data_IF_032063682932
#
_entry.id   IF_032063682932
#
_cell.length_a   1.000
_cell.length_b   1.000
_cell.length_c   1.000
_cell.angle_alpha   90.00
_cell.angle_beta   90.00
_cell.angle_gamma   90.00
#
_symmetry.space_group_name_H-M   'P 1'
#
loop_
_entity.id
_entity.type
_entity.pdbx_description
1 polymer ?
#
# COMPACT_ATOMS: atom_id res chain seq x y z
N UNK A 1 -10.12 -10.38 6.84
CA UNK A 1 -11.43 -11.06 6.22
C UNK A 1 -12.22 -10.35 6.16
N UNK A 2 -13.68 -10.64 5.75
CA UNK A 2 -14.94 -9.94 5.40
C UNK A 2 -15.38 -8.88 6.52
N UNK A 3 -15.33 -7.56 5.94
CA UNK A 3 -15.48 -6.64 6.62
C UNK A 3 -16.25 -5.51 6.06
N UNK A 4 -17.38 -4.61 6.78
CA UNK A 4 -17.84 -3.82 5.90
C UNK A 4 -17.92 -2.58 7.00
N UNK A 5 -17.91 -1.24 6.72
CA UNK A 5 -17.72 0.14 6.87
C UNK A 5 -17.13 0.18 8.41
N UNK A 6 -15.66 -0.35 8.01
CA UNK A 6 -14.77 -0.60 9.28
C UNK A 6 -13.80 0.28 8.83
N UNK A 7 -13.40 1.01 10.12
CA UNK A 7 -12.23 2.25 9.81
C UNK A 7 -11.04 1.61 10.92
N UNK A 8 -9.72 1.89 10.04
CA UNK A 8 -8.29 1.34 10.74
C UNK A 8 -7.97 2.66 10.59
N UNK A 9 -7.47 3.70 11.35
CA UNK A 9 -6.96 4.59 11.16
C UNK A 9 -5.97 5.43 12.32
N UNK A 10 -5.22 5.98 12.13
CA UNK A 10 -4.08 6.80 12.90
C UNK A 10 -3.52 5.87 14.03
N UNK A 11 -3.03 4.41 13.23
CA UNK A 11 -2.56 3.80 14.15
C UNK A 11 -0.37 3.38 13.46
N UNK A 12 0.15 3.15 14.95
CA UNK A 12 1.49 3.01 14.48
C UNK A 12 1.46 1.30 14.74
N UNK A 13 2.11 0.54 13.76
CA UNK A 13 2.20 -0.92 13.24
C UNK A 13 3.16 -1.34 12.80
N UNK A 14 4.23 -1.81 13.64
CA UNK A 14 5.29 -2.49 13.55
C UNK A 14 5.98 -3.46 14.09
N UNK A 15 7.42 -4.03 13.48
CA UNK A 15 8.01 -5.08 14.31
C UNK A 15 7.08 -6.58 14.26
N UNK A 16 6.03 -6.96 13.25
CA UNK A 16 4.96 -8.10 12.97
C UNK A 16 5.93 -9.11 12.02
N UNK A 17 6.03 -10.00 11.92
CA UNK A 17 6.34 -11.33 12.05
C UNK A 17 5.84 -11.42 10.23
N UNK A 18 4.61 -11.04 9.76
CA UNK A 18 3.96 -10.29 8.56
C UNK A 18 3.23 -9.52 8.05
N UNK A 19 2.43 -9.55 7.02
CA UNK A 19 1.61 -7.96 7.28
C UNK A 19 1.20 -7.44 8.41
N UNK A 20 1.40 -5.64 7.94
CA UNK A 20 0.28 -5.14 9.00
C UNK A 20 -0.67 -4.94 9.33
N UNK A 21 -1.46 -4.78 7.86
CA UNK A 21 -3.14 -4.82 7.84
C UNK A 21 -3.43 -5.96 6.98
N UNK A 22 -4.23 -6.59 7.45
CA UNK A 22 -4.85 -7.83 6.37
C UNK A 22 -6.35 -7.16 5.93
N UNK A 23 -7.23 -6.93 5.04
CA UNK A 23 -8.26 -6.96 4.70
C UNK A 23 -9.24 -7.45 3.33
N UNK A 24 -10.54 -7.72 3.68
CA UNK A 24 -11.09 -9.12 2.97
C UNK A 24 -10.64 -10.18 2.89
N UNK A 25 -11.09 -10.50 1.79
CA UNK A 25 -11.26 -12.12 2.04
C UNK A 25 -11.76 -13.02 0.81
N UNK A 26 -11.57 -13.84 -0.07
CA UNK A 26 -12.00 -14.58 -1.25
C UNK A 26 -11.05 -14.12 -2.30
N UNK A 27 -10.53 -14.78 -2.85
CA UNK A 27 -9.49 -15.08 -4.12
C UNK A 27 -10.56 -14.73 -5.25
N UNK A 28 -12.01 -13.97 -5.35
CA UNK A 28 -12.58 -13.44 -6.44
C UNK A 28 -13.10 -11.68 -6.24
N UNK A 29 -13.09 -11.77 -7.68
CA UNK A 29 -13.68 -10.10 -7.54
C UNK A 29 -15.58 -10.31 -7.67
N UNK A 30 -16.14 -11.63 -7.40
CA UNK A 30 -17.64 -11.41 -7.01
C UNK A 30 -17.92 -10.88 -5.61
N UNK A 31 -19.34 -10.40 -5.57
CA UNK A 31 -20.15 -10.05 -4.38
C UNK A 31 -19.61 -10.56 -3.03
N UNK A 32 -19.39 -9.92 -1.93
CA UNK A 32 -19.62 -10.34 -0.53
C UNK A 32 -20.04 -9.19 -0.05
N UNK A 33 -20.03 -9.47 1.20
CA UNK A 33 -20.68 -8.22 2.14
C UNK A 33 -19.30 -6.77 2.38
N UNK A 34 -18.47 -7.11 2.18
CA UNK A 34 -17.34 -6.33 1.97
C UNK A 34 -17.45 -5.19 0.90
N UNK A 35 -17.90 -3.78 1.92
CA UNK A 35 -17.46 -2.18 1.46
C UNK A 35 -17.05 -1.27 2.06
N UNK A 36 -16.47 -0.09 1.42
CA UNK A 36 -16.85 0.66 2.37
C UNK A 36 -15.41 0.66 3.75
N UNK A 37 -14.51 0.53 3.52
CA UNK A 37 -13.69 -0.22 4.51
C UNK A 37 -12.58 1.32 4.66
N UNK A 38 -12.42 1.79 5.82
CA UNK A 38 -10.90 3.27 5.53
C UNK A 38 -9.93 2.55 6.21
N UNK A 39 -9.06 2.39 5.63
CA UNK A 39 -7.85 2.26 5.97
C UNK A 39 -6.98 3.34 5.94
N UNK A 40 -6.77 4.37 6.81
CA UNK A 40 -6.34 5.71 6.52
C UNK A 40 -5.43 6.27 7.58
N UNK A 41 -4.47 6.91 7.18
CA UNK A 41 -3.17 7.60 8.34
C UNK A 41 -2.82 6.43 9.19
N UNK A 42 -2.49 5.42 9.01
CA UNK A 42 -1.29 4.63 9.90
C UNK A 42 -0.59 4.57 9.17
N UNK A 43 0.35 4.26 10.57
CA UNK A 43 2.00 4.52 10.11
C UNK A 43 2.34 3.01 10.17
N UNK A 44 3.18 2.40 9.21
CA UNK A 44 3.47 0.66 9.44
C UNK A 44 4.85 0.68 9.20
N UNK A 45 5.45 -0.21 10.27
CA UNK A 45 7.05 -0.06 9.43
C UNK A 45 7.59 -1.33 10.01
N UNK A 46 8.52 -1.75 9.68
CA UNK A 46 9.41 -2.72 10.23
C UNK A 46 8.38 -3.96 10.42
N UNK A 47 7.33 -4.34 9.45
CA UNK A 47 6.63 -5.46 9.21
C UNK A 47 7.36 -6.70 8.04
N UNK A 48 6.41 -7.58 8.06
CA UNK A 48 7.14 -8.54 6.97
C UNK A 48 9.02 -8.98 7.47
N UNK A 49 8.60 -9.37 8.53
CA UNK A 49 10.25 -9.72 9.04
C UNK A 49 10.20 -11.44 8.63
N UNK A 50 9.80 -11.97 8.81
CA UNK A 50 9.71 -13.37 8.91
C UNK A 50 9.32 -14.02 7.38
N UNK A 51 8.15 -14.08 7.35
CA UNK A 51 6.99 -14.66 5.85
C UNK A 51 7.54 -13.28 4.77
N UNK A 52 7.05 -14.25 3.68
CA UNK A 52 7.30 -13.13 2.50
C UNK A 52 5.33 -13.27 1.92
N UNK A 53 5.36 -12.81 0.56
CA UNK A 53 4.39 -13.05 -0.18
C UNK A 53 2.83 -11.44 0.71
N UNK A 54 3.15 -10.88 0.74
CA UNK A 54 2.69 -10.02 1.66
C UNK A 54 2.95 -8.05 1.17
N UNK A 55 2.31 -7.68 2.38
CA UNK A 55 3.28 -6.18 2.79
C UNK A 55 2.86 -6.01 3.66
N UNK A 56 2.76 -4.44 3.81
CA UNK A 56 2.21 -3.41 4.77
C UNK A 56 0.64 -3.46 5.03
N UNK A 57 0.59 -3.15 3.71
CA UNK A 57 -1.46 -3.46 3.69
C UNK A 57 -0.91 -4.42 2.84
N UNK A 58 -2.00 -5.87 3.01
CA UNK A 58 -2.75 -7.01 1.96
C UNK A 58 -4.11 -6.63 2.05
N UNK A 59 -4.85 -6.72 0.87
CA UNK A 59 -6.30 -6.66 0.22
C UNK A 59 -6.97 -7.76 -0.51
N UNK A 60 -8.16 -8.66 -0.45
CA UNK A 60 -8.48 -9.13 -1.20
C UNK A 60 -9.78 -9.32 -1.52
N UNK A 61 -10.57 -9.60 -2.37
CA UNK A 61 -11.84 -9.69 -3.37
C UNK A 61 -12.50 -8.06 -3.89
N UNK A 62 -13.37 -7.81 -3.90
CA UNK A 62 -14.26 -7.19 -4.24
C UNK A 62 -14.50 -6.46 -2.80
N UNK A 63 -14.14 -4.51 -2.82
CA UNK A 63 -13.92 -3.82 -2.11
C UNK A 63 -15.27 -2.10 -2.59
N UNK A 64 -16.38 -2.37 -2.92
CA UNK A 64 -16.79 -1.28 -2.81
C UNK A 64 -16.93 -0.07 -2.28
N UNK A 65 -15.98 1.35 -2.42
CA UNK A 65 -16.56 2.24 -1.83
C UNK A 65 -15.26 2.55 -0.70
N UNK A 66 -14.31 1.23 -0.81
CA UNK A 66 -13.35 1.34 0.60
C UNK A 66 -12.18 2.03 0.13
N UNK A 67 -11.22 2.41 0.70
CA UNK A 67 -10.18 3.29 0.84
C UNK A 67 -9.07 2.67 1.38
N UNK A 68 -7.74 3.02 0.97
CA UNK A 68 -6.27 2.85 1.42
C UNK A 68 -5.40 4.93 0.80
N UNK A 69 -5.60 5.27 2.14
CA UNK A 69 -6.01 6.73 2.30
C UNK A 69 -4.63 7.30 3.40
N UNK A 70 -3.45 8.24 2.46
CA UNK A 70 -2.54 9.04 3.91
C UNK A 70 -1.89 7.77 4.42
N UNK A 71 -1.66 6.35 3.96
CA UNK A 71 -0.96 5.50 4.68
C UNK A 71 0.50 5.96 4.51
N UNK A 72 1.43 5.80 5.24
CA UNK A 72 2.83 5.90 5.57
C UNK A 72 3.46 4.41 5.75
N UNK A 73 4.08 4.07 4.90
CA UNK A 73 4.63 2.47 5.26
C UNK A 73 6.44 2.44 4.32
N UNK A 74 7.06 2.03 5.58
CA UNK A 74 8.51 1.81 4.87
C UNK A 74 8.97 1.22 5.72
N UNK A 75 10.41 0.97 5.51
CA UNK A 75 11.02 -0.51 5.97
C UNK A 75 10.49 -1.04 5.84
N UNK A 76 10.03 -1.89 4.97
CA UNK A 76 10.11 -3.50 4.95
C UNK A 76 11.36 -4.57 3.73
N UNK A 77 12.01 -4.67 4.63
CA UNK A 77 13.13 -4.98 4.08
C UNK A 77 13.15 -7.11 3.31
N UNK A 78 14.07 -7.47 2.56
CA UNK A 78 14.80 -8.76 2.17
C UNK A 78 14.18 -9.65 3.28
N UNK A 79 13.49 -11.03 3.65
CA UNK A 79 13.31 -11.45 4.47
C UNK A 79 14.00 -13.03 3.94
N UNK A 80 13.72 -14.31 4.41
CA UNK A 80 14.32 -15.26 4.07
C UNK A 80 13.43 -15.95 3.13
N UNK A 81 12.09 -15.27 3.06
CA UNK A 81 11.59 -16.13 2.09
C UNK A 81 11.78 -15.95 0.95
N UNK A 82 11.13 -16.80 -0.12
CA UNK A 82 11.46 -16.21 -1.33
C UNK A 82 10.26 -15.62 -2.40
N UNK A 83 9.23 -15.21 -2.05
CA UNK A 83 8.17 -14.19 -2.33
C UNK A 83 8.69 -13.17 -2.02
N UNK A 84 7.85 -12.18 -2.61
CA UNK A 84 8.16 -10.77 -2.67
C UNK A 84 7.52 -10.09 -1.40
N UNK A 85 7.84 -9.13 -0.69
CA UNK A 85 7.51 -8.26 0.39
C UNK A 85 7.48 -6.90 -0.31
N UNK A 86 6.39 -6.42 0.04
CA UNK A 86 5.61 -4.90 -0.57
C UNK A 86 5.61 -4.11 0.31
N UNK A 87 5.07 -2.84 -0.66
CA UNK A 87 4.41 -1.84 0.41
C UNK A 87 2.86 -1.92 0.77
N UNK A 88 2.08 -2.37 -0.53
CA UNK A 88 0.96 -2.50 -0.61
C UNK A 88 0.72 -3.83 -1.11
N UNK A 89 0.08 -4.47 -1.34
CA UNK A 89 -0.25 -5.77 -2.06
C UNK A 89 -1.74 -5.85 -2.16
N UNK A 90 -2.23 -5.89 -3.27
CA UNK A 90 -3.92 -5.68 -3.69
C UNK A 90 -3.71 -7.15 -4.57
N UNK A 91 -3.92 -8.30 -3.76
CA UNK A 91 -4.13 -9.52 -4.56
C UNK A 91 -5.98 -9.42 -4.77
N UNK A 92 -5.42 -11.15 -5.41
CA UNK A 92 -6.71 -11.58 -6.45
C UNK A 92 -8.21 -11.40 -5.98
N UNK A 93 -9.03 -10.60 -7.18
CA UNK A 93 -9.95 -9.88 -7.30
C UNK A 93 -9.81 -8.80 -6.63
N UNK A 94 -9.17 -8.11 -5.96
CA UNK A 94 -9.13 -6.57 -5.45
C UNK A 94 -9.54 -5.91 -6.44
N UNK A 95 -10.85 -5.34 -6.32
CA UNK A 95 -11.47 -4.46 -7.26
C UNK A 95 -12.12 -3.29 -6.46
N UNK A 96 -12.39 -2.12 -7.41
CA UNK A 96 -13.38 -1.11 -6.97
C UNK A 96 -12.93 -0.49 -5.50
N UNK A 97 -11.15 -0.29 -5.47
CA UNK A 97 -10.41 0.22 -4.20
C UNK A 97 -9.96 1.43 -4.82
N UNK A 98 -9.98 2.76 -4.04
CA UNK A 98 -9.19 3.86 -4.43
C UNK A 98 -8.01 4.04 -3.23
N UNK A 99 -7.30 4.01 -4.28
CA UNK A 99 -5.73 4.75 -3.11
C UNK A 99 -5.22 5.60 -3.37
N UNK A 100 -5.16 6.24 -2.33
CA UNK A 100 -4.36 7.62 -2.67
C UNK A 100 -3.89 8.21 -1.70
N UNK A 101 -2.77 9.48 -1.98
CA UNK A 101 -2.10 9.97 -0.53
C UNK A 101 -1.52 9.36 -0.57
N UNK A 102 -1.16 7.93 -0.28
CA UNK A 102 0.27 7.22 0.56
C UNK A 102 1.38 7.42 -0.15
N UNK A 103 2.35 7.80 0.87
CA UNK A 103 3.99 7.68 1.16
C UNK A 103 4.54 6.53 1.41
N UNK A 104 5.00 5.78 0.39
CA UNK A 104 5.35 4.25 0.24
C UNK A 104 7.23 4.31 0.34
N UNK A 105 8.06 4.30 0.94
CA UNK A 105 9.53 3.81 0.73
C UNK A 105 10.02 2.82 1.55
N UNK A 106 11.56 3.14 0.85
CA UNK A 106 12.36 1.27 1.70
C UNK A 106 11.67 0.60 1.30
N UNK A 107 11.17 -0.20 1.07
CA UNK A 107 10.69 -1.31 -0.02
C UNK A 107 11.31 -2.05 -0.66
N UNK A 108 11.63 -3.81 0.08
CA UNK A 108 11.94 -4.53 -0.51
C UNK A 108 12.09 -5.17 -1.86
N UNK A 109 10.63 -4.49 -2.54
CA UNK A 109 10.32 -5.21 -3.64
C UNK A 109 9.50 -3.44 -4.42
N UNK A 110 8.34 -3.91 -4.65
CA UNK A 110 7.96 -2.80 -5.12
C UNK A 110 6.59 -2.12 -3.99
N UNK A 111 6.59 -0.40 -4.23
CA UNK A 111 5.87 -0.12 -3.16
C UNK A 111 4.36 -0.60 -3.16
N UNK A 112 4.16 -0.25 -4.21
CA UNK A 112 2.60 -1.39 -4.38
C UNK A 112 2.43 -1.99 -5.95
N UNK A 113 2.39 -3.74 -5.28
CA UNK A 113 1.40 -4.89 -6.05
C UNK A 113 0.04 -5.10 -6.18
N UNK A 114 0.34 -5.93 -7.74
CA UNK A 114 -1.32 -5.90 -7.72
C UNK A 114 -1.52 -7.78 -8.53
N UNK A 115 -2.02 -8.57 -7.76
CA UNK A 115 -2.01 -9.97 -8.62
C UNK A 115 -3.27 -10.09 -8.71
N UNK A 116 -3.37 -10.92 -10.27
CA UNK A 116 -5.09 -10.91 -10.77
C UNK A 116 -6.24 -9.85 -10.16
N UNK A 117 -5.46 -8.46 -9.58
CA UNK A 117 -6.72 -7.43 -9.10
C UNK A 117 -7.53 -7.23 -10.93
N UNK A 118 -8.33 -6.39 -10.56
CA UNK A 118 -9.30 -5.89 -11.62
C UNK A 118 -9.68 -4.35 -11.45
N UNK A 119 -10.75 -3.76 -11.94
CA UNK A 119 -10.41 -2.06 -12.29
C UNK A 119 -9.98 -1.69 -10.77
N UNK A 120 -9.21 -0.51 -10.14
CA UNK A 120 -9.04 -0.08 -8.98
C UNK A 120 -8.59 1.16 -9.10
N UNK A 121 -8.92 2.28 -8.35
CA UNK A 121 -8.15 3.79 -8.61
C UNK A 121 -6.92 3.58 -7.79
N UNK A 122 -5.53 4.41 -8.63
CA UNK A 122 -4.74 4.82 -7.81
C UNK A 122 -3.97 6.30 -8.12
N UNK A 123 -4.04 6.67 -6.88
CA UNK A 123 -3.99 8.68 -7.32
C UNK A 123 -3.35 9.19 -6.41
N UNK A 124 -1.77 10.15 -6.35
CA UNK A 124 -1.53 10.67 -6.08
C UNK A 124 -0.55 10.33 -4.94
N UNK A 125 -0.30 9.32 -4.86
CA UNK A 125 0.76 8.28 -4.25
C UNK A 125 2.36 8.78 -4.14
N UNK A 126 2.85 8.73 -3.56
CA UNK A 126 4.30 8.80 -3.61
C UNK A 126 5.45 7.84 -3.44
N UNK A 127 5.72 7.07 -4.33
CA UNK A 127 6.14 5.39 -4.23
C UNK A 127 7.57 5.82 -4.49
N UNK A 128 8.20 5.77 -3.54
CA UNK A 128 9.81 5.71 -3.50
C UNK A 128 10.35 4.69 -3.55
N UNK A 129 11.31 3.83 -4.74
CA UNK A 129 12.00 2.22 -5.61
C UNK A 129 13.53 2.55 -5.30
N UNK A 130 13.96 1.26 -5.31
CA UNK A 130 15.19 1.01 -5.89
C UNK A 130 15.35 1.08 -7.24
N UNK A 131 16.36 0.81 -7.39
CA UNK A 131 16.83 0.87 -9.38
C UNK A 131 16.11 -0.28 -9.43
N UNK A 132 15.85 -1.46 -8.95
CA UNK A 132 15.29 -2.43 -9.63
C UNK A 132 14.24 -3.00 -9.69
N UNK A 133 13.13 -2.45 -9.10
CA UNK A 133 11.88 -2.83 -8.81
C UNK A 133 10.98 -1.32 -9.18
N UNK A 134 9.96 -1.11 -10.10
CA UNK A 134 9.02 -0.39 -10.50
C UNK A 134 8.35 0.27 -9.02
N UNK A 135 7.56 1.34 -9.24
CA UNK A 135 6.58 1.66 -8.43
C UNK A 135 5.32 1.23 -7.97
N UNK A 136 4.92 0.65 -9.22
CA UNK A 136 3.26 -0.12 -9.59
C UNK A 136 3.91 -1.49 -10.29
N UNK A 137 3.84 -2.85 -9.42
CA UNK A 137 4.25 -3.74 -10.29
C UNK A 137 2.44 -4.38 -10.63
N UNK A 138 2.60 -5.71 -11.44
CA UNK A 138 1.92 -5.91 -12.57
C UNK A 138 1.92 -7.75 -12.21
N UNK A 139 1.64 -8.64 -11.53
CA UNK A 139 1.42 -9.73 -11.76
C UNK A 139 -0.40 -10.32 -12.17
N UNK A 140 -0.19 -11.38 -13.55
CA UNK A 140 -1.40 -11.16 -14.28
C UNK A 140 -2.59 -10.45 -13.78
N UNK A 141 -2.35 -9.08 -13.66
CA UNK A 141 -3.06 -8.00 -13.72
C UNK A 141 -3.24 -7.24 -14.64
N UNK A 142 -3.79 -6.62 -15.68
CA UNK A 142 -3.97 -5.96 -16.86
C UNK A 142 -3.63 -4.63 -16.47
N UNK A 143 -2.40 -4.07 -16.68
CA UNK A 143 -2.01 -2.72 -16.67
C UNK A 143 -3.49 -1.43 -16.75
N UNK A 144 -4.30 -1.51 -17.87
CA UNK A 144 -5.44 -0.85 -17.93
C UNK A 144 -6.46 -0.82 -16.98
N UNK A 145 -6.80 -1.56 -16.14
CA UNK A 145 -7.25 -1.97 -15.35
C UNK A 145 -7.22 -0.82 -14.18
N UNK A 146 -5.55 -0.63 -13.81
CA UNK A 146 -5.50 0.56 -12.72
C UNK A 146 -5.29 1.39 -13.28
N UNK A 147 -6.31 2.68 -12.89
CA UNK A 147 -6.59 3.74 -13.32
C UNK A 147 -5.91 4.65 -12.14
N UNK A 148 -4.32 4.96 -12.85
CA UNK A 148 -3.69 5.89 -12.17
C UNK A 148 -3.35 7.53 -12.52
N UNK A 149 -3.40 7.87 -11.67
CA UNK A 149 -3.40 9.76 -11.80
C UNK A 149 -2.76 10.63 -10.39
N UNK A 150 -1.61 10.99 -11.28
CA UNK A 150 -1.14 11.90 -10.13
C UNK A 150 0.48 11.26 -9.19
N UNK A 151 0.10 10.21 -9.53
CA UNK A 151 1.57 8.94 -8.48
C UNK A 151 2.51 9.60 -8.93
N UNK A 152 3.68 9.84 -8.29
CA UNK A 152 5.03 9.94 -8.47
C UNK A 152 5.77 9.03 -7.81
N UNK A 153 6.55 8.68 -9.00
CA UNK A 153 7.26 7.35 -8.82
C UNK A 153 8.86 7.95 -8.61
N UNK A 154 9.34 8.05 -7.53
CA UNK A 154 11.09 8.16 -7.69
C UNK A 154 11.88 6.82 -7.09
N UNK A 155 13.15 6.98 -8.26
CA UNK A 155 14.15 5.91 -7.69
C UNK A 155 14.83 6.41 -7.09
N UNK A 156 15.83 5.35 -6.88
CA UNK A 156 16.75 5.38 -5.83
C UNK A 156 18.09 6.24 -6.64
N UNK A 157 17.94 5.83 -8.36
CA UNK A 157 19.16 6.60 -9.24
C UNK A 157 18.76 8.24 -9.23
N UNK A 158 17.53 8.93 -9.05
CA UNK A 158 17.29 10.00 -8.98
C UNK A 158 18.27 10.77 -8.12
N UNK A 159 19.29 11.79 -8.71
CA UNK A 159 20.21 12.57 -7.80
C UNK A 159 19.32 13.31 -6.37
N UNK A 160 18.14 13.78 -6.75
CA UNK A 160 17.35 14.61 -5.31
C UNK A 160 16.51 13.65 -4.40
N UNK A 161 16.71 12.19 -5.08
CA UNK A 161 15.93 11.14 -4.38
C UNK A 161 15.59 11.21 -2.55
N UNK A 162 17.26 11.70 -2.20
CA UNK A 162 16.95 11.90 -0.48
C UNK A 162 16.42 13.51 -0.38
N UNK A 163 16.52 14.45 -1.04
CA UNK A 163 15.93 15.31 -0.97
C UNK A 163 14.13 15.42 -0.97
N UNK A 164 13.99 14.28 -2.27
CA UNK A 164 12.51 14.74 -2.35
C UNK A 164 12.10 13.56 -1.06
N UNK A 165 12.08 12.73 -0.80
CA UNK A 165 12.08 12.25 0.52
C UNK A 165 11.91 12.47 1.65
N UNK A 166 12.98 13.34 2.17
CA UNK A 166 13.05 13.97 3.19
C UNK A 166 11.72 14.79 3.31
N UNK A 167 11.42 15.84 1.99
CA UNK A 167 10.58 16.70 2.02
C UNK A 167 8.97 16.27 2.21
N UNK A 168 9.36 14.39 1.24
CA UNK A 168 7.63 13.87 1.54
C UNK A 168 7.39 13.38 3.20
N UNK A 169 8.48 13.17 3.69
CA UNK A 169 8.19 12.99 4.96
C UNK A 169 7.81 13.98 5.87
N UNK A 170 8.81 15.07 5.99
CA UNK A 170 8.21 16.20 6.24
C UNK A 170 6.40 16.65 6.06
N UNK A 171 6.35 16.90 4.93
CA UNK A 171 4.92 16.93 4.64
C UNK A 171 3.81 16.40 5.17
N UNK A 172 4.22 14.85 5.26
CA UNK A 172 3.42 13.96 5.70
C UNK A 172 3.53 14.13 7.19
N UNK A 173 4.46 13.94 8.18
CA UNK A 173 4.67 14.50 9.58
C UNK A 173 4.11 15.96 10.19
N UNK A 174 4.11 16.78 9.21
CA UNK A 174 3.36 18.03 9.67
C UNK A 174 1.84 18.25 9.28
N UNK A 175 1.41 17.34 8.62
CA UNK A 175 0.19 17.03 8.02
C UNK A 175 -0.83 16.17 9.86
N UNK A 176 0.29 15.17 10.34
CA UNK A 176 -0.43 14.20 11.29
C UNK A 176 -0.46 15.23 12.22
N UNK A 177 0.72 16.14 12.70
CA UNK A 177 0.41 16.79 13.44
C UNK A 177 -0.43 17.74 13.77
N UNK A 178 -1.03 18.60 12.88
CA UNK A 178 -2.53 18.81 12.28
C UNK A 178 -3.59 18.58 12.50
N UNK A 179 -3.53 17.18 12.44
CA UNK A 179 -4.67 16.41 12.92
C UNK A 179 -4.99 15.79 14.60
N UNK A 180 -3.41 15.84 15.23
CA UNK A 180 -3.72 15.45 16.85
C UNK A 180 -4.12 16.74 17.41
N UNK A 181 -4.03 18.45 17.11
CA UNK A 181 -4.75 19.25 17.67
C UNK A 181 -5.83 19.82 17.66
N UNK A 182 -6.46 19.62 18.79
CA UNK A 182 -8.10 19.71 19.33
C UNK A 182 -8.61 20.34 18.62
#
# INVERSE_FOLDING_TARGET
GLTAETELRQNEIYNLPYTGISIGWMWSPEATPCRDNFIADNHIHHVMQRLSDGGGIYMLGLQPGSKLLNNHIHDISVNAGRAESNGMFLDEGTKDVLVEDNLIYNIAKSPLRFHRASTNRVQNNHLFTNDSTPGIAYNNTLPENIHQQGNREISTVDPNYNITLKEAISKYLHRVQQKKSP
#
